data_IF_649135351290
#
_entry.id   IF_649135351290
#
_cell.length_a   1.000
_cell.length_b   1.000
_cell.length_c   1.000
_cell.angle_alpha   90.00
_cell.angle_beta   90.00
_cell.angle_gamma   90.00
#
_symmetry.space_group_name_H-M   'P 1'
#
loop_
_entity.id
_entity.type
_entity.pdbx_description
1 polymer ?
#
# COMPACT_ATOMS: atom_id res chain seq x y z
N UNK A 1 13.98 6.27 20.55
CA UNK A 1 13.38 5.51 20.62
C UNK A 1 11.73 5.16 19.83
N UNK A 2 12.04 4.39 18.95
CA UNK A 2 10.45 4.32 18.29
C UNK A 2 9.71 3.58 18.77
N UNK A 3 8.57 4.55 19.16
CA UNK A 3 6.93 3.86 19.43
C UNK A 3 6.91 3.08 17.98
N UNK A 4 6.11 1.52 18.68
CA UNK A 4 5.84 0.90 17.90
C UNK A 4 4.44 0.73 17.20
N UNK A 5 3.59 1.45 18.59
CA UNK A 5 2.17 2.41 17.67
C UNK A 5 2.19 3.18 16.56
N UNK A 6 3.62 4.06 16.98
CA UNK A 6 3.47 4.86 15.76
C UNK A 6 4.15 4.65 14.24
N UNK A 7 4.31 3.39 14.33
CA UNK A 7 5.29 2.83 13.14
C UNK A 7 3.66 2.13 12.74
N UNK A 8 3.27 1.49 13.85
CA UNK A 8 2.07 0.87 12.87
C UNK A 8 1.00 1.47 12.20
N UNK A 9 0.74 2.80 12.87
CA UNK A 9 -0.26 3.98 11.86
C UNK A 9 0.32 4.53 10.97
N UNK A 10 1.34 3.89 10.76
CA UNK A 10 1.92 4.43 9.28
C UNK A 10 1.71 3.28 8.07
N UNK A 11 0.51 3.79 6.87
CA UNK A 11 0.30 2.69 6.12
C UNK A 11 1.21 2.77 4.91
N UNK A 12 1.52 1.58 4.14
CA UNK A 12 2.02 1.17 2.70
C UNK A 12 1.15 0.89 1.92
N UNK A 13 0.90 1.62 0.95
CA UNK A 13 -0.13 2.01 -0.37
C UNK A 13 0.89 0.84 -1.06
N UNK A 14 0.24 -0.32 -1.57
CA UNK A 14 1.02 -0.99 -2.43
C UNK A 14 -0.21 -1.26 -3.71
N UNK A 15 0.03 -0.44 -5.30
CA UNK A 15 -0.41 -0.74 -6.26
C UNK A 15 0.19 -1.82 -7.02
N UNK A 16 -0.65 -3.37 -7.20
CA UNK A 16 0.43 -3.76 -8.13
C UNK A 16 -0.63 -4.81 -8.24
N UNK A 17 -1.06 -5.13 -9.81
CA UNK A 17 -2.13 -5.60 -10.66
C UNK A 17 -1.83 -7.52 -10.45
N UNK A 18 -0.83 -8.14 -10.06
CA UNK A 18 -0.54 -9.09 -10.17
C UNK A 18 -0.42 -9.82 -8.82
N UNK A 19 -1.55 -10.78 -8.83
CA UNK A 19 -1.42 -11.57 -7.28
C UNK A 19 -0.42 -12.03 -6.87
N UNK A 20 0.75 -13.02 -7.66
CA UNK A 20 1.75 -13.17 -7.50
C UNK A 20 3.24 -12.37 -7.15
N UNK A 21 3.01 -10.87 -7.44
CA UNK A 21 3.92 -10.24 -7.84
C UNK A 21 3.27 -9.40 -6.42
N UNK A 22 2.34 -8.99 -5.51
CA UNK A 22 1.88 -8.88 -4.37
C UNK A 22 2.31 -9.89 -3.49
N UNK A 23 2.27 -10.92 -3.43
CA UNK A 23 3.11 -11.42 -2.87
C UNK A 23 4.11 -11.66 -2.13
N UNK A 24 5.14 -11.54 -3.66
CA UNK A 24 6.25 -11.09 -3.37
C UNK A 24 6.94 -10.01 -2.78
N UNK A 25 6.20 -8.97 -2.73
CA UNK A 25 6.49 -7.71 -2.79
C UNK A 25 6.12 -7.63 -0.56
N UNK A 26 4.72 -8.59 -0.42
CA UNK A 26 4.75 -8.84 0.78
C UNK A 26 5.89 -9.43 1.76
N UNK A 27 6.30 -10.25 0.59
CA UNK A 27 7.45 -11.24 1.60
C UNK A 27 8.66 -10.78 1.93
N UNK A 28 8.84 -9.56 0.98
CA UNK A 28 10.35 -8.52 1.01
C UNK A 28 9.49 -7.75 1.87
N UNK A 29 8.85 -7.17 2.19
CA UNK A 29 8.60 -6.28 3.18
C UNK A 29 8.97 -7.10 4.49
N UNK A 30 8.63 -8.52 4.64
CA UNK A 30 8.30 -8.88 5.73
C UNK A 30 9.56 -9.37 6.17
N UNK A 31 10.28 -9.58 5.25
CA UNK A 31 11.89 -10.08 5.46
C UNK A 31 12.44 -9.26 5.92
N UNK A 32 12.97 -7.78 5.76
CA UNK A 32 13.38 -7.05 5.96
C UNK A 32 12.62 -6.00 7.33
N UNK A 33 11.63 -6.85 7.65
CA UNK A 33 11.31 -6.38 9.13
C UNK A 33 10.04 -4.64 8.75
N UNK A 34 9.74 -5.04 8.32
CA UNK A 34 8.53 -3.68 8.10
C UNK A 34 7.47 -4.35 8.28
N UNK A 35 7.17 -3.48 9.60
CA UNK A 35 5.78 -3.99 10.16
C UNK A 35 5.13 -3.21 10.03
N UNK A 36 4.55 -2.44 9.13
CA UNK A 36 3.46 -1.47 8.61
C UNK A 36 2.61 -1.77 7.87
N UNK A 37 1.39 -1.52 8.38
CA UNK A 37 -0.03 -2.03 7.18
C UNK A 37 -0.14 -2.01 6.20
N UNK A 38 0.32 -3.24 4.97
CA UNK A 38 -0.01 -2.97 4.09
C UNK A 38 -1.94 -3.00 2.97
N UNK A 39 -1.81 -1.65 2.38
CA UNK A 39 -2.86 -1.91 2.14
C UNK A 39 -2.81 -2.31 0.23
N UNK A 40 -3.26 -2.72 0.04
CA UNK A 40 -3.22 -3.55 -1.75
C UNK A 40 -4.19 -3.23 -2.58
N UNK A 41 -3.50 -2.12 -3.51
CA UNK A 41 -4.82 -1.85 -4.62
C UNK A 41 -4.29 -2.65 -5.64
N UNK A 42 -5.69 -3.00 -6.59
CA UNK A 42 -5.06 -3.61 -7.65
C UNK A 42 -4.82 -3.00 -8.87
N UNK A 43 -5.14 -1.61 -8.70
CA UNK A 43 -5.12 -0.69 -10.02
C UNK A 43 -5.12 0.60 -9.37
N UNK A 44 -4.65 1.48 -10.80
CA UNK A 44 -4.26 3.11 -9.86
C UNK A 44 -5.40 3.38 -9.79
N UNK A 45 -7.15 3.34 -10.23
CA UNK A 45 -8.67 3.39 -9.59
C UNK A 45 -8.75 3.50 -7.76
N UNK A 46 -8.29 1.74 -7.89
CA UNK A 46 -8.19 1.37 -6.17
C UNK A 46 -7.52 1.75 -5.41
N UNK A 47 -6.15 2.53 -5.92
CA UNK A 47 -5.26 3.25 -5.16
C UNK A 47 -5.64 4.92 -4.80
N UNK A 48 -6.35 5.70 -5.96
CA UNK A 48 -7.01 7.08 -5.92
C UNK A 48 -8.18 6.69 -4.95
N UNK A 49 -9.48 5.50 -4.95
CA UNK A 49 -10.34 5.15 -4.07
C UNK A 49 -9.74 5.46 -2.39
N UNK A 50 -8.70 4.45 -2.41
CA UNK A 50 -8.19 4.78 -1.21
C UNK A 50 -7.85 6.15 -0.66
N UNK A 51 -7.08 6.80 -1.79
CA UNK A 51 -6.15 7.64 -1.06
C UNK A 51 -7.79 9.47 -0.87
N UNK A 52 -8.13 8.80 -1.89
CA UNK A 52 -9.93 10.23 -1.19
C UNK A 52 -11.25 9.79 -0.66
N UNK A 53 -11.03 8.24 -0.45
CA UNK A 53 -12.11 7.62 0.45
C UNK A 53 -13.46 7.80 -0.21
N UNK A 54 -12.88 7.10 -1.46
CA UNK A 54 -14.17 6.90 -2.52
C UNK A 54 -14.67 5.34 -2.87
N UNK A 55 -15.76 5.13 -3.39
CA UNK A 55 -15.50 3.87 -4.10
C UNK A 55 -15.74 3.04 -2.64
N UNK A 56 -14.66 1.74 -2.82
CA UNK A 56 -14.32 0.83 -1.72
C UNK A 56 -14.25 1.20 -0.70
N UNK A 57 -13.87 2.47 -0.45
CA UNK A 57 -13.23 3.39 0.65
C UNK A 57 -13.77 4.17 0.49
N UNK A 58 -14.93 4.61 0.67
CA UNK A 58 -15.99 5.43 0.96
C UNK A 58 -16.19 5.67 3.22
N UNK A 59 -16.06 6.80 3.03
CA UNK A 59 -16.07 6.42 4.68
C UNK A 59 -14.61 6.70 5.64
N UNK A 60 -14.32 5.67 4.75
CA UNK A 60 -12.61 6.18 5.32
C UNK A 60 -11.99 7.66 5.97
N UNK A 61 -11.18 7.69 6.95
CA UNK A 61 -10.66 8.68 7.25
C UNK A 61 -9.39 9.15 6.45
N UNK A 62 -9.44 10.48 5.70
CA UNK A 62 -8.78 10.45 4.49
C UNK A 62 -7.49 11.42 5.33
N UNK A 63 -7.80 11.81 6.53
CA UNK A 63 -6.44 12.58 7.17
C UNK A 63 -5.56 11.18 7.37
N UNK A 64 -5.48 10.71 6.95
CA UNK A 64 -4.73 9.53 7.73
C UNK A 64 -4.11 8.75 5.83
N UNK A 65 -3.00 9.85 5.92
CA UNK A 65 -2.34 9.84 4.50
C UNK A 65 -1.20 8.23 4.82
N UNK A 66 -1.14 7.48 3.85
CA UNK A 66 -0.16 6.49 3.72
C UNK A 66 0.98 7.49 3.20
N UNK A 67 2.09 6.32 4.63
CA UNK A 67 3.82 6.95 4.20
C UNK A 67 4.27 6.82 3.43
N UNK A 68 4.02 5.96 2.43
CA UNK A 68 4.86 5.24 1.69
C UNK A 68 3.73 4.96 0.52
N UNK A 69 3.80 5.03 -0.96
CA UNK A 69 2.80 4.25 -2.00
C UNK A 69 3.96 3.87 -3.28
N UNK A 70 3.75 2.76 -2.87
CA UNK A 70 4.74 1.65 -3.69
C UNK A 70 4.04 0.71 -4.85
N UNK A 71 5.00 1.98 -6.00
CA UNK A 71 3.79 1.62 -7.71
C UNK A 71 4.83 0.59 -8.32
N UNK A 72 4.65 -0.70 -8.67
CA UNK A 72 5.03 -1.52 -9.81
C UNK A 72 4.98 -1.42 -11.22
N UNK A 73 5.66 -0.12 -11.53
CA UNK A 73 5.45 0.15 -12.92
C UNK A 73 6.06 -1.02 -13.69
N UNK A 74 5.46 -1.63 -14.91
CA UNK A 74 6.15 -2.78 -15.77
C UNK A 74 5.85 -1.99 -16.61
N UNK A 75 7.39 -1.48 -17.41
CA UNK A 75 7.43 -0.68 -18.45
C UNK A 75 7.28 -2.13 -18.99
N UNK A 76 6.62 -1.52 -20.60
CA UNK A 76 6.62 -2.24 -22.13
C UNK A 76 8.12 -2.56 -22.31
N UNK A 77 8.69 -3.83 -22.49
CA UNK A 77 9.21 -4.35 -23.11
C UNK A 77 9.51 -3.74 -24.64
N UNK A 78 10.56 -2.59 -25.27
CA UNK A 78 10.83 -2.42 -26.12
C UNK A 78 11.85 -3.11 -27.07
#
# INVERSE_FOLDING_TARGET
MVDREYIRDKVILLVEDNPDDQLLTLRALKKHNVMNEVVIANDGAEALDYLFGTGAYAGRDTSVMPQLVLLDLKLPKI
#
